data_IF_476767988213
#
_entry.id   IF_476767988213
#
_cell.length_a   1.000
_cell.length_b   1.000
_cell.length_c   1.000
_cell.angle_alpha   90.00
_cell.angle_beta   90.00
_cell.angle_gamma   90.00
#
_symmetry.space_group_name_H-M   'P 1'
#
loop_
_entity.id
_entity.type
_entity.pdbx_description
1 polymer ?
#
# COMPACT_ATOMS: atom_id res chain seq x y z
N UNK A 1 -2.69 22.74 -9.82
CA UNK A 1 -2.25 22.34 -8.22
C UNK A 1 -2.47 21.14 -8.47
N UNK A 2 -2.14 20.15 -8.77
CA UNK A 2 -2.81 18.69 -8.50
C UNK A 2 -2.96 18.35 -7.66
N UNK A 3 -4.63 18.34 -6.80
CA UNK A 3 -4.62 17.87 -5.63
C UNK A 3 -4.97 16.21 -5.90
N UNK A 4 -4.90 15.74 -5.10
CA UNK A 4 -5.10 14.18 -4.64
C UNK A 4 -6.24 13.82 -3.60
N UNK A 5 -7.42 13.45 -3.67
CA UNK A 5 -8.05 13.63 -2.27
C UNK A 5 -7.38 11.83 -1.68
N UNK A 6 -6.17 12.80 -1.25
CA UNK A 6 -5.62 11.89 0.10
C UNK A 6 -5.40 12.16 1.19
N UNK A 7 -6.34 11.25 1.67
CA UNK A 7 -6.65 11.23 3.63
C UNK A 7 -5.73 11.01 4.00
N UNK A 8 -5.03 12.08 5.15
CA UNK A 8 -3.78 11.68 6.14
C UNK A 8 -4.80 11.44 7.74
N UNK A 9 -4.31 10.30 7.82
CA UNK A 9 -5.06 9.94 9.62
C UNK A 9 -4.45 10.68 10.32
N UNK A 10 -4.88 10.97 11.39
CA UNK A 10 -4.21 11.45 12.89
C UNK A 10 -4.62 10.64 13.56
N UNK A 11 -3.12 10.22 14.21
CA UNK A 11 -3.24 9.90 15.62
C UNK A 11 -4.44 9.09 16.32
N UNK A 12 -4.45 7.62 16.22
CA UNK A 12 -5.34 7.27 17.39
C UNK A 12 -4.47 5.77 17.47
N UNK A 13 -4.41 6.00 18.80
CA UNK A 13 -3.29 4.96 20.04
C UNK A 13 -3.51 3.38 19.66
N UNK A 14 -4.51 3.03 18.75
CA UNK A 14 -4.79 1.69 18.59
C UNK A 14 -4.12 1.31 17.44
N UNK A 15 -3.71 2.00 16.65
CA UNK A 15 -3.32 1.84 15.25
C UNK A 15 -1.91 1.62 15.49
N UNK A 16 -1.30 1.40 15.97
CA UNK A 16 0.13 0.27 16.12
C UNK A 16 -0.28 -1.21 16.97
N UNK A 17 -1.06 -0.99 17.81
CA UNK A 17 -1.30 -2.53 17.94
C UNK A 17 -2.23 -3.68 16.77
N UNK A 18 -2.42 -2.69 16.04
CA UNK A 18 -3.06 -3.25 14.66
C UNK A 18 -1.99 -3.67 13.67
N UNK A 19 -0.71 -3.70 13.65
CA UNK A 19 -0.11 -4.03 12.50
C UNK A 19 0.66 -5.16 12.47
N UNK A 20 -0.11 -5.83 13.54
CA UNK A 20 0.07 -7.46 14.40
C UNK A 20 -1.36 -7.99 14.42
N UNK A 21 -2.53 -7.52 14.68
CA UNK A 21 -3.78 -8.11 15.02
C UNK A 21 -4.92 -7.03 14.35
N UNK A 22 -5.12 -7.89 12.98
CA UNK A 22 -6.42 -8.29 12.43
C UNK A 22 -7.66 -7.61 12.45
N UNK A 23 -7.74 -5.89 12.51
CA UNK A 23 -9.10 -5.49 12.26
C UNK A 23 -9.06 -5.01 10.67
N UNK A 24 -10.62 -5.55 10.49
CA UNK A 24 -10.49 -5.82 9.33
C UNK A 24 -11.14 -3.90 8.93
N UNK A 25 -10.69 -2.59 9.17
CA UNK A 25 -11.09 -1.24 9.20
C UNK A 25 -10.67 -0.38 9.91
N UNK A 26 -9.90 0.35 9.24
CA UNK A 26 -9.42 1.67 9.50
C UNK A 26 -10.11 2.98 8.91
N UNK A 27 -11.16 3.22 9.13
CA UNK A 27 -11.60 4.49 8.90
C UNK A 27 -10.84 6.06 9.31
N UNK A 28 -10.28 6.16 7.79
CA UNK A 28 -10.02 7.38 7.78
C UNK A 28 -10.63 8.38 8.16
N UNK A 29 -11.47 9.14 9.33
CA UNK A 29 -12.44 10.13 9.42
C UNK A 29 -12.07 11.51 9.08
N UNK A 30 -10.75 11.93 9.07
CA UNK A 30 -9.82 13.54 9.08
C UNK A 30 -9.39 13.87 8.65
N UNK A 31 -9.21 13.06 6.53
CA UNK A 31 -7.95 13.16 5.84
C UNK A 31 -8.22 14.39 5.30
N UNK A 32 -6.95 14.82 5.67
CA UNK A 32 -6.28 16.35 4.67
C UNK A 32 -5.65 16.13 3.66
N UNK A 33 -6.30 16.62 2.12
CA UNK A 33 -5.61 16.74 1.25
C UNK A 33 -4.23 16.61 1.18
N UNK A 34 -3.28 15.21 0.55
CA UNK A 34 -1.94 15.38 0.76
C UNK A 34 -0.91 15.60 -0.63
N UNK A 35 0.05 16.26 -1.18
CA UNK A 35 0.56 16.74 -2.39
C UNK A 35 0.95 15.62 -2.11
N UNK A 36 1.11 14.56 -3.62
CA UNK A 36 2.01 13.68 -3.92
C UNK A 36 3.37 13.67 -4.11
N UNK A 37 3.74 15.16 -4.24
CA UNK A 37 5.53 15.42 -4.36
C UNK A 37 6.12 15.06 -3.00
N UNK A 38 4.73 15.14 -1.62
CA UNK A 38 5.37 14.86 -0.39
C UNK A 38 5.71 13.17 -0.18
N UNK A 39 4.98 12.31 -0.84
CA UNK A 39 5.03 11.08 -0.83
C UNK A 39 5.14 10.30 -2.30
N UNK A 40 6.47 10.54 -2.87
CA UNK A 40 6.89 10.12 -4.39
C UNK A 40 7.25 9.07 -4.45
N UNK A 41 7.12 8.04 -3.45
CA UNK A 41 7.00 6.28 -3.40
C UNK A 41 5.56 5.38 -3.66
N UNK A 42 4.20 6.61 -2.88
CA UNK A 42 2.76 6.13 -3.23
C UNK A 42 3.29 5.75 -4.68
N UNK A 43 2.00 4.35 -4.55
CA UNK A 43 1.64 3.85 -6.00
C UNK A 43 0.58 3.42 -5.57
N UNK A 44 -0.14 3.56 -7.31
CA UNK A 44 -1.92 2.82 -6.96
C UNK A 44 -1.34 1.72 -8.08
N UNK A 45 -2.48 0.93 -7.03
CA UNK A 45 -2.35 -0.79 -8.07
C UNK A 45 -3.92 -0.72 -8.76
N UNK A 46 -3.55 -0.58 -10.11
CA UNK A 46 -5.04 -0.98 -10.71
C UNK A 46 -5.35 -2.19 -11.44
N UNK A 47 -6.61 -2.70 -10.86
CA UNK A 47 -6.63 -4.56 -11.37
C UNK A 47 -7.93 -4.04 -12.25
N UNK A 48 -7.93 -4.87 -13.75
CA UNK A 48 -8.42 -4.38 -14.48
C UNK A 48 -8.67 -2.88 -14.93
N UNK A 49 -8.19 -2.08 -14.80
CA UNK A 49 -8.44 -1.05 -15.04
C UNK A 49 -9.62 0.18 -13.83
N UNK A 50 -9.50 -0.32 -12.25
CA UNK A 50 -9.92 0.04 -11.61
C UNK A 50 -8.69 0.07 -10.58
N UNK A 51 -8.54 1.40 -9.84
CA UNK A 51 -7.82 1.83 -9.02
C UNK A 51 -8.39 0.64 -7.36
N UNK A 52 -7.76 -0.09 -7.51
CA UNK A 52 -7.86 -1.49 -6.75
C UNK A 52 -7.40 -1.00 -5.33
N UNK A 53 -5.96 -1.19 -4.90
CA UNK A 53 -5.23 -0.82 -3.80
C UNK A 53 -4.07 0.48 -3.77
N UNK A 54 -3.36 0.23 -3.25
CA UNK A 54 -1.96 1.44 -3.13
C UNK A 54 -1.22 0.32 -2.71
N UNK A 55 0.02 0.93 -3.09
CA UNK A 55 1.54 0.48 -2.94
C UNK A 55 2.61 1.26 -2.37
N UNK A 56 3.92 0.74 -2.01
CA UNK A 56 4.75 1.59 -1.98
C UNK A 56 6.35 0.99 -2.55
N UNK A 57 6.18 1.38 -3.71
CA UNK A 57 7.48 1.50 -4.33
C UNK A 57 9.10 2.04 -3.65
N UNK A 58 9.92 0.48 -3.45
CA UNK A 58 10.89 0.57 -2.55
C UNK A 58 12.15 0.06 -3.13
N UNK A 59 12.07 -0.20 -4.79
CA UNK A 59 13.19 -0.20 -5.35
C UNK A 59 12.54 0.17 -6.97
N UNK A 60 13.57 0.56 -7.96
CA UNK A 60 13.07 1.18 -9.06
C UNK A 60 12.15 0.44 -10.02
N UNK A 61 12.47 -0.77 -9.31
CA UNK A 61 10.95 -1.90 -10.22
C UNK A 61 10.20 -2.74 -9.75
N UNK A 62 10.32 -2.43 -8.57
CA UNK A 62 9.41 -3.42 -7.02
C UNK A 62 8.81 -3.10 -5.85
N UNK A 63 7.32 -3.02 -5.91
CA UNK A 63 6.16 -2.94 -4.71
C UNK A 63 6.19 -3.48 -3.66
N UNK A 64 5.91 -3.35 -2.64
CA UNK A 64 5.22 -4.13 -1.43
C UNK A 64 3.56 -3.37 -1.76
N UNK A 65 2.59 -4.37 -1.19
CA UNK A 65 1.33 -4.12 -1.16
C UNK A 65 0.69 -4.87 -0.25
N UNK A 66 -0.35 -5.10 0.31
CA UNK A 66 -0.98 -6.28 0.89
C UNK A 66 -1.58 -7.37 0.12
N UNK A 67 -1.17 -8.63 0.54
CA UNK A 67 -1.32 -9.99 -0.25
C UNK A 67 -2.81 -9.88 -0.63
N UNK A 68 -3.83 -9.25 -0.25
CA UNK A 68 -5.03 -9.41 -0.37
C UNK A 68 -5.67 -8.77 -1.47
N UNK A 69 -4.74 -7.54 -1.99
CA UNK A 69 -4.68 -6.75 -3.16
C UNK A 69 -4.18 -7.36 -4.24
N UNK A 70 -3.94 -8.24 -4.08
CA UNK A 70 -3.31 -9.51 -4.96
C UNK A 70 -4.00 -10.98 -5.51
N UNK A 71 -5.02 -10.76 -4.90
CA UNK A 71 -5.62 -12.19 -4.59
C UNK A 71 -6.72 -12.05 -6.06
N UNK A 72 -7.38 -12.82 -6.65
CA UNK A 72 -8.07 -13.33 -8.04
C UNK A 72 -9.87 -13.04 -6.38
N UNK A 73 -10.11 -12.04 -7.35
CA UNK A 73 -12.03 -12.11 -6.98
C UNK A 73 -11.61 -11.27 -5.49
N UNK A 74 -10.52 -10.58 -4.79
CA UNK A 74 -10.71 -9.96 -3.55
C UNK A 74 -11.44 -10.85 -2.64
N UNK A 75 -11.59 -11.85 -2.13
CA UNK A 75 -12.84 -12.62 -1.44
C UNK A 75 -12.14 -12.44 0.45
N UNK A 76 -13.29 -12.06 1.26
CA UNK A 76 -13.59 -11.72 2.38
C UNK A 76 -12.36 -12.64 2.84
N UNK A 77 -12.57 -13.88 3.34
CA UNK A 77 -11.99 -15.12 3.43
C UNK A 77 -11.19 -15.88 2.57
N UNK A 78 -9.87 -16.05 2.94
CA UNK A 78 -8.90 -16.74 1.95
C UNK A 78 -7.86 -17.67 2.71
N UNK A 79 -7.15 -18.35 2.31
CA UNK A 79 -5.90 -19.33 2.91
C UNK A 79 -5.34 -20.01 1.55
N UNK A 80 -4.06 -20.73 1.89
CA UNK A 80 -2.99 -21.56 1.52
C UNK A 80 -3.77 -22.84 0.66
N UNK A 81 -3.62 -22.73 -0.51
CA UNK A 81 -2.77 -22.11 -1.39
C UNK A 81 -3.19 -20.86 -2.08
N UNK A 82 -2.78 -19.53 -1.82
CA UNK A 82 -3.35 -18.95 -2.53
C UNK A 82 -3.73 -18.34 -4.28
N UNK A 83 -4.75 -18.42 -4.90
CA UNK A 83 -4.97 -18.03 -6.00
C UNK A 83 -4.82 -16.87 -6.70
N UNK A 84 -3.90 -16.21 -6.50
CA UNK A 84 -2.93 -15.23 -7.61
C UNK A 84 -4.14 -14.48 -8.54
N UNK A 85 -3.53 -13.07 -8.73
CA UNK A 85 -4.57 -12.42 -9.85
C UNK A 85 -3.43 -12.74 -11.52
N UNK A 86 -3.98 -12.27 -12.49
CA UNK A 86 -3.23 -12.51 -13.45
C UNK A 86 -2.37 -10.95 -13.67
N UNK A 87 -1.14 -11.19 -13.51
CA UNK A 87 -0.10 -9.90 -13.94
C UNK A 87 -0.47 -9.03 -14.86
N UNK A 88 -1.43 -9.79 -15.74
CA UNK A 88 -1.31 -9.01 -16.77
C UNK A 88 -2.44 -8.02 -16.84
N UNK A 89 -3.45 -8.59 -15.81
CA UNK A 89 -4.93 -7.39 -15.23
C UNK A 89 -4.40 -6.35 -14.66
N UNK A 90 -3.23 -6.73 -13.82
CA UNK A 90 -2.59 -5.43 -12.66
C UNK A 90 -1.64 -4.38 -13.69
N UNK A 91 -1.99 -2.92 -13.22
CA UNK A 91 -1.09 -1.93 -13.92
C UNK A 91 -0.60 -1.47 -12.49
N UNK A 92 0.64 -0.72 -12.20
CA UNK A 92 0.92 0.03 -11.09
C UNK A 92 0.68 1.53 -11.63
N UNK A 93 0.60 2.20 -10.52
CA UNK A 93 0.89 3.58 -10.82
C UNK A 93 1.61 5.08 -10.22
N UNK A 94 2.65 5.38 -10.53
CA UNK A 94 3.29 6.27 -9.46
C UNK A 94 3.66 7.59 -10.15
N UNK A 95 3.81 8.65 -9.34
CA UNK A 95 3.51 9.93 -9.21
C UNK A 95 2.51 10.58 -10.12
N UNK A 96 1.15 9.80 -9.94
CA UNK A 96 -0.28 10.18 -10.47
C UNK A 96 -1.08 10.62 -9.42
N UNK A 97 -2.33 11.26 -9.99
CA UNK A 97 -3.36 11.73 -9.24
C UNK A 97 -4.24 9.92 -9.09
N UNK A 98 -4.40 9.59 -8.05
CA UNK A 98 -4.77 8.27 -7.73
C UNK A 98 -5.78 7.79 -8.05
N UNK A 99 -6.80 8.40 -8.46
CA UNK A 99 -7.93 8.33 -9.12
C UNK A 99 -8.12 7.56 -10.63
N UNK A 100 -7.17 8.32 -11.00
CA UNK A 100 -6.72 8.12 -12.83
C UNK A 100 -5.46 7.60 -13.22
N UNK A 101 -5.53 7.43 -14.32
CA UNK A 101 -3.82 6.35 -15.23
C UNK A 101 -3.40 8.03 -14.90
N UNK A 102 -2.75 8.78 -14.44
CA UNK A 102 -1.89 10.06 -14.56
C UNK A 102 -0.39 9.64 -14.34
N UNK A 103 0.32 10.11 -14.62
CA UNK A 103 1.98 9.75 -13.95
C UNK A 103 2.53 8.42 -14.75
N UNK A 104 3.70 8.31 -14.15
CA UNK A 104 4.37 6.35 -14.75
C UNK A 104 3.23 5.39 -14.42
N UNK A 105 2.90 4.84 -15.71
CA UNK A 105 2.59 3.62 -15.41
C UNK A 105 3.47 2.12 -16.05
N UNK A 106 3.35 1.35 -15.73
CA UNK A 106 3.95 0.07 -15.71
C UNK A 106 3.37 -1.49 -15.40
N UNK A 107 3.52 -2.24 -16.55
CA UNK A 107 2.98 -3.45 -16.64
C UNK A 107 3.65 -4.46 -15.38
N UNK A 108 2.68 -5.22 -14.50
CA UNK A 108 3.65 -6.23 -13.89
C UNK A 108 3.84 -7.47 -14.53
N UNK A 109 4.94 -7.59 -14.29
CA UNK A 109 5.77 -8.61 -14.82
C UNK A 109 5.54 -10.13 -13.76
N UNK A 110 5.28 -9.87 -12.60
CA UNK A 110 4.97 -10.95 -11.35
C UNK A 110 4.78 -10.29 -10.28
N UNK A 111 3.86 -10.89 -9.44
CA UNK A 111 3.01 -10.95 -8.28
C UNK A 111 3.19 -12.21 -7.04
N UNK A 112 3.96 -11.72 -6.03
CA UNK A 112 4.15 -13.02 -5.24
C UNK A 112 3.57 -12.39 -3.77
N UNK A 113 2.90 -13.40 -3.54
CA UNK A 113 2.49 -13.02 -1.57
C UNK A 113 3.31 -13.87 -0.61
N UNK A 114 3.12 -13.44 0.55
CA UNK A 114 3.25 -14.57 1.58
C UNK A 114 2.68 -15.81 1.59
N UNK A 115 3.83 -17.00 1.69
CA UNK A 115 2.83 -18.25 1.57
C UNK A 115 2.00 -18.54 2.34
N UNK A 116 2.09 -18.08 3.69
CA UNK A 116 0.82 -18.04 4.90
C UNK A 116 -0.16 -16.89 4.90
N UNK A 117 -0.26 -16.33 3.98
CA UNK A 117 -1.15 -15.06 3.91
C UNK A 117 -2.49 -15.37 3.83
N UNK A 118 -3.27 -15.27 4.77
CA UNK A 118 -4.22 -16.23 5.13
C UNK A 118 -5.46 -14.81 6.06
N UNK A 119 -6.59 -14.52 5.51
CA UNK A 119 -7.75 -14.15 6.18
C UNK A 119 -8.96 -14.88 6.61
N UNK A 120 -9.61 -14.46 7.99
CA UNK A 120 -10.45 -15.02 8.92
C UNK A 120 -11.29 -14.06 9.15
N UNK A 121 -12.47 -14.34 9.87
CA UNK A 121 -13.43 -13.84 10.64
C UNK A 121 -12.77 -12.64 11.78
N UNK A 122 -11.33 -13.21 11.89
CA UNK A 122 -11.36 -12.70 13.46
C UNK A 122 -9.84 -11.88 12.73
N UNK A 123 -8.63 -12.12 12.05
CA UNK A 123 -8.02 -11.85 11.76
C UNK A 123 -7.39 -11.67 9.92
N UNK A 124 -6.34 -10.87 9.76
CA UNK A 124 -5.94 -11.14 8.52
C UNK A 124 -4.25 -11.36 8.71
N UNK A 125 -3.47 -12.49 8.66
CA UNK A 125 -2.21 -12.47 9.24
C UNK A 125 -0.79 -12.90 7.90
N UNK A 126 -0.43 -12.37 7.92
CA UNK A 126 0.93 -11.84 6.80
C UNK A 126 0.76 -11.30 5.56
N UNK A 127 -0.18 -10.35 6.01
CA UNK A 127 -0.77 -9.87 4.34
C UNK A 127 -0.01 -8.75 4.01
N UNK A 128 1.29 -9.21 3.13
CA UNK A 128 1.61 -8.77 2.47
C UNK A 128 1.88 -9.25 1.04
N UNK A 129 2.07 -8.55 -0.06
CA UNK A 129 3.08 -8.95 -1.04
C UNK A 129 3.99 -8.55 -2.12
N UNK A 130 4.43 -8.60 -3.09
CA UNK A 130 5.49 -7.78 -4.00
C UNK A 130 4.81 -8.21 -5.39
N UNK A 131 5.18 -6.67 -5.83
CA UNK A 131 5.24 -6.24 -7.28
C UNK A 131 6.43 -6.44 -7.83
N UNK A 132 6.99 -7.12 -8.94
CA UNK A 132 7.47 -6.82 -9.69
C UNK A 132 7.01 -6.58 -11.18
N UNK A 133 7.65 -5.45 -11.87
CA UNK A 133 7.34 -4.42 -12.87
C UNK A 133 7.99 -4.98 -13.56
N UNK A 134 7.64 -4.96 -15.31
CA UNK A 134 8.44 -5.44 -16.41
C UNK A 134 9.38 -4.13 -16.87
N UNK A 135 9.50 -2.88 -16.42
CA UNK A 135 10.26 -1.75 -16.84
C UNK A 135 10.16 -1.19 -15.34
N UNK A 136 11.59 -0.69 -15.01
CA UNK A 136 11.74 0.21 -13.93
C UNK A 136 10.74 1.74 -13.95
N UNK A 137 10.80 2.06 -12.97
CA UNK A 137 10.47 3.38 -12.78
C UNK A 137 11.45 4.21 -12.97
N UNK A 138 11.56 5.49 -13.95
CA UNK A 138 11.94 6.57 -13.71
C UNK A 138 11.84 8.10 -12.86
N UNK A 139 12.76 7.26 -11.66
CA UNK A 139 13.03 8.20 -10.85
C UNK A 139 13.07 9.69 -10.67
N UNK A 140 12.62 10.95 -10.22
CA UNK A 140 12.88 12.12 -10.58
C UNK A 140 12.07 12.69 -9.24
N UNK A 141 12.58 13.35 -8.63
CA UNK A 141 12.11 14.20 -7.02
C UNK A 141 11.00 14.89 -7.26
N UNK A 142 9.89 14.66 -6.24
CA UNK A 142 8.71 14.76 -6.34
C UNK A 142 7.49 14.01 -6.81
N UNK A 143 7.82 13.19 -7.92
CA UNK A 143 7.12 12.28 -8.90
C UNK A 143 7.31 10.60 -8.73
N UNK A 144 8.53 10.50 -8.37
CA UNK A 144 9.00 8.64 -8.32
C UNK A 144 10.49 8.62 -7.26
N UNK A 145 10.01 8.08 -6.51
CA UNK A 145 11.35 8.03 -5.52
C UNK A 145 11.06 6.48 -4.89
N UNK A 146 12.44 6.00 -4.13
CA UNK A 146 12.55 5.00 -3.49
C UNK A 146 12.43 4.56 -2.32
N UNK A 147 11.57 3.89 -1.39
CA UNK A 147 11.54 4.22 0.08
C UNK A 147 12.22 3.20 0.55
N UNK A 148 13.24 3.35 1.61
CA UNK A 148 14.71 2.84 2.17
C UNK A 148 13.01 2.31 3.10
N UNK A 149 12.88 1.01 3.11
CA UNK A 149 12.00 0.27 4.12
C UNK A 149 13.14 -0.53 5.37
N UNK A 150 14.62 -0.46 4.85
CA UNK A 150 15.44 -1.18 5.69
C UNK A 150 16.19 -0.61 6.43
N UNK A 151 15.88 0.56 6.14
CA UNK A 151 16.99 1.75 6.94
C UNK A 151 15.77 1.92 8.50
N UNK A 152 14.31 2.26 7.25
CA UNK A 152 13.65 2.09 8.70
C UNK A 152 13.22 1.38 9.52
N UNK A 153 13.61 -0.07 9.33
CA UNK A 153 13.43 -0.96 10.27
C UNK A 153 13.10 -0.64 11.55
N UNK A 154 13.87 -0.16 12.70
CA UNK A 154 14.20 0.08 13.55
C UNK A 154 12.78 0.98 14.31
N UNK A 155 12.19 2.15 13.26
CA UNK A 155 11.36 3.19 13.62
C UNK A 155 9.66 2.05 13.10
N UNK A 156 9.81 1.77 12.43
CA UNK A 156 8.65 0.35 12.18
C UNK A 156 8.79 -0.72 13.12
N UNK A 157 9.86 -1.08 13.38
CA UNK A 157 9.68 -2.17 14.86
C UNK A 157 9.33 -1.53 15.94
N UNK A 158 9.69 -0.27 16.32
CA UNK A 158 9.55 0.62 17.49
C UNK A 158 7.81 0.84 17.82
N UNK A 159 7.70 1.72 16.81
CA UNK A 159 6.10 1.84 16.45
C UNK A 159 5.26 0.29 16.37
N UNK A 160 5.24 -0.37 16.20
CA UNK A 160 4.61 -1.55 15.94
C UNK A 160 4.15 -1.74 17.48
N UNK A 161 5.51 -1.83 18.60
CA UNK A 161 5.93 -2.16 20.15
C UNK A 161 4.82 -1.26 20.57
N UNK A 162 5.45 0.17 20.29
CA UNK A 162 5.37 1.18 21.05
C UNK A 162 4.81 2.48 19.65
N UNK A 163 2.97 1.93 20.26
CA UNK A 163 2.10 3.36 18.90
C UNK A 163 2.20 4.63 19.37
N UNK A 164 2.04 4.80 20.55
CA UNK A 164 2.15 6.10 21.67
C UNK A 164 3.35 7.19 21.33
N UNK A 165 4.72 6.11 20.43
CA UNK A 165 5.83 7.23 20.97
C UNK A 165 6.21 7.16 19.18
N UNK A 166 5.51 7.07 18.04
CA UNK A 166 5.99 7.95 17.02
C UNK A 166 4.86 7.99 15.88
N UNK A 167 5.30 9.25 15.42
CA UNK A 167 4.12 9.32 14.71
C UNK A 167 4.16 9.08 13.24
N UNK A 168 2.67 8.42 13.00
CA UNK A 168 2.62 7.84 11.49
C UNK A 168 1.76 8.33 10.40
N UNK A 169 1.49 8.33 9.00
CA UNK A 169 0.64 8.76 8.02
C UNK A 169 0.28 7.65 7.61
N UNK A 170 -1.24 7.47 7.57
CA UNK A 170 -1.35 6.87 6.33
C UNK A 170 -2.20 7.23 5.32
N UNK A 171 -1.50 6.78 3.87
CA UNK A 171 -2.43 7.69 2.44
C UNK A 171 -3.14 6.51 1.66
N UNK A 172 -3.93 6.75 1.33
CA UNK A 172 -5.33 6.08 0.71
C UNK A 172 -5.71 7.26 -0.58
N UNK A 173 -6.60 6.62 -1.56
CA UNK A 173 -7.03 7.44 -2.90
C UNK A 173 -8.53 6.44 -2.99
N UNK A 174 -9.08 7.60 -2.55
CA UNK A 174 -10.91 7.65 -2.53
C UNK A 174 -11.18 6.87 -1.58
N UNK A 175 -12.58 7.30 -0.70
CA UNK A 175 -13.41 7.36 0.69
C UNK A 175 -13.53 6.00 1.28
N UNK A 176 -12.64 4.82 0.80
CA UNK A 176 -13.31 3.54 1.61
C UNK A 176 -11.90 2.61 0.84
N UNK A 177 -11.20 1.94 1.29
CA UNK A 177 -10.40 0.73 1.34
C UNK A 177 -9.12 0.69 2.17
N UNK A 178 -9.04 -0.03 2.71
CA UNK A 178 -8.23 -0.64 4.04
C UNK A 178 -6.60 -0.46 3.35
N UNK A 179 -5.52 -0.39 3.95
CA UNK A 179 -4.19 -0.54 3.48
C UNK A 179 -2.94 0.18 4.64
N UNK A 180 -2.52 -1.38 5.13
CA UNK A 180 -1.52 -0.58 5.83
C UNK A 180 -0.24 -0.70 5.67
N UNK A 181 0.26 -0.47 4.15
CA UNK A 181 1.05 -0.69 3.88
C UNK A 181 2.10 0.64 3.20
N UNK A 182 1.25 2.11 3.24
CA UNK A 182 1.56 3.45 3.13
C UNK A 182 1.56 3.95 4.78
N UNK A 183 2.43 3.53 5.49
CA UNK A 183 2.31 4.11 7.09
C UNK A 183 4.01 4.57 6.60
N UNK A 184 3.99 6.19 7.02
CA UNK A 184 5.39 6.72 7.36
C UNK A 184 5.47 6.88 8.81
N UNK A 185 5.99 6.66 9.20
CA UNK A 185 6.41 7.07 10.49
C UNK A 185 7.81 7.68 10.48
N UNK A 186 7.94 8.73 11.74
CA UNK A 186 9.04 10.01 12.10
C UNK A 186 9.04 9.97 13.23
#
# INVERSE_FOLDING_TARGET
MELIDMKRGINHPFLAFLLLFGVREVLCVDGNPAKLKDYPFFAVVFVEGRPTCSATLYTPSRLITACHCLLKGSPETFGPPQELEDPEKIKVVVGGNGTLITGQARRVKMIDVHPKCESSAKAMVYDYGVIEVTEPFDLSDGHAAVRNILEEKEAITRTIYDPDTDHCVELDFGGVTILWWNIQCN
#
